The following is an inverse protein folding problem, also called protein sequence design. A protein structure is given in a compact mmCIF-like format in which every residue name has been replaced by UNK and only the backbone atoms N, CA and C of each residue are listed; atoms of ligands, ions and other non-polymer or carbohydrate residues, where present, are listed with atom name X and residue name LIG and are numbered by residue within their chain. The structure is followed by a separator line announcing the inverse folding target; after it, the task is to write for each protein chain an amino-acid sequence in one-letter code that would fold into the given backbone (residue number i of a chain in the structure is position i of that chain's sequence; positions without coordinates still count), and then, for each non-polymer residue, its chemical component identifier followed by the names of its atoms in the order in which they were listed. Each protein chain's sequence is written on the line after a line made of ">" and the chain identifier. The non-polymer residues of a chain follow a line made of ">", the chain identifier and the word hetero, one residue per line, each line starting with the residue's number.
data_IF_263228668677
#
_entry.id   IF_263228668677
#
_cell.length_a   1.000
_cell.length_b   1.000
_cell.length_c   1.000
_cell.angle_alpha   90.00
_cell.angle_beta   90.00
_cell.angle_gamma   90.00
#
_symmetry.space_group_name_H-M   'P 1'
#
loop_
_entity.id
_entity.type
_entity.pdbx_description
1 polymer ?
#
# COMPACT_ATOMS: atom_id res chain seq x y z
N UNK A 1 -13.34 -7.22 0.34
CA UNK A 1 -12.41 -8.06 1.78
C UNK A 1 -10.84 -7.23 1.33
N UNK A 2 -10.12 -7.39 0.34
CA UNK A 2 -9.07 -6.85 0.41
C UNK A 2 -9.14 -5.22 0.85
N UNK A 3 -10.31 -4.36 0.42
CA UNK A 3 -10.51 -2.95 0.43
C UNK A 3 -10.52 -2.43 1.91
N UNK A 4 -11.54 -3.09 2.96
CA UNK A 4 -11.36 -3.34 3.94
C UNK A 4 -10.01 -3.56 5.04
N UNK A 5 -8.93 -4.25 4.15
CA UNK A 5 -7.77 -4.65 5.04
C UNK A 5 -6.84 -3.66 4.47
N UNK A 6 -6.76 -2.85 3.59
CA UNK A 6 -5.96 -2.04 2.93
C UNK A 6 -6.18 -0.61 3.83
N UNK A 7 -7.90 -0.58 4.01
CA UNK A 7 -7.65 0.95 4.92
C UNK A 7 -7.99 1.04 6.39
N UNK A 8 -8.16 -0.59 6.82
CA UNK A 8 -7.47 -0.75 8.07
C UNK A 8 -5.89 -0.52 8.53
N UNK A 9 -5.40 -1.24 7.51
CA UNK A 9 -4.12 -0.93 7.77
C UNK A 9 -3.17 0.69 7.26
N UNK A 10 -3.82 1.19 6.62
CA UNK A 10 -3.80 2.82 6.76
C UNK A 10 -3.79 3.48 7.69
N UNK A 11 -5.30 3.03 8.49
CA UNK A 11 -5.65 3.97 9.84
C UNK A 11 -4.76 3.45 11.07
N UNK A 12 -4.04 2.23 11.15
CA UNK A 12 -3.64 1.67 12.11
C UNK A 12 -1.59 2.70 11.84
N UNK A 13 -1.78 2.47 10.47
CA UNK A 13 0.01 3.48 10.43
C UNK A 13 -0.29 4.81 10.48
N UNK A 14 -1.14 5.47 9.96
CA UNK A 14 -1.41 6.80 10.88
C UNK A 14 -1.66 7.13 12.30
N UNK A 15 -2.00 6.01 13.22
CA UNK A 15 -1.98 5.91 14.72
C UNK A 15 -0.57 5.87 15.07
N UNK A 16 0.22 4.84 13.98
CA UNK A 16 1.71 4.70 15.05
C UNK A 16 2.69 6.28 14.63
N UNK A 17 2.01 6.47 13.57
CA UNK A 17 2.79 7.86 12.95
C UNK A 17 2.50 8.95 13.94
N UNK A 18 1.16 9.00 14.53
CA UNK A 18 0.82 10.47 14.83
C UNK A 18 1.54 9.93 16.74
N UNK A 19 1.79 8.59 17.32
CA UNK A 19 2.25 8.04 18.20
C UNK A 19 3.59 8.70 18.05
N UNK A 20 4.26 8.66 17.30
CA UNK A 20 5.90 9.06 17.18
C UNK A 20 6.13 10.20 16.94
N UNK A 21 4.94 11.11 16.25
CA UNK A 21 5.09 12.43 16.58
C UNK A 21 4.80 13.21 17.84
N UNK A 22 3.69 12.88 18.51
CA UNK A 22 4.31 13.23 20.02
C UNK A 22 5.45 13.40 21.12
N UNK A 23 6.27 12.09 20.53
CA UNK A 23 7.45 12.48 21.11
C UNK A 23 7.59 12.01 22.61
N UNK A 24 6.63 11.14 23.06
CA UNK A 24 5.85 10.69 24.22
C UNK A 24 6.35 9.32 24.77
N UNK A 25 7.37 8.60 23.48
CA UNK A 25 7.88 7.60 23.43
C UNK A 25 8.84 7.72 24.04
N UNK A 26 9.59 6.31 24.82
CA UNK A 26 11.16 6.14 25.08
C UNK A 26 11.71 5.83 23.79
N UNK A 27 12.91 5.56 23.78
CA UNK A 27 13.74 5.05 22.82
C UNK A 27 13.32 3.62 22.13
N UNK A 28 12.93 2.30 22.86
CA UNK A 28 13.02 1.27 22.74
C UNK A 28 11.32 1.04 21.98
N UNK A 29 11.00 2.28 22.78
CA UNK A 29 9.28 2.44 22.45
C UNK A 29 8.79 2.76 20.81
N UNK A 30 9.79 3.64 20.70
CA UNK A 30 9.92 4.45 19.13
C UNK A 30 10.24 3.30 18.26
N UNK A 31 11.57 2.56 18.70
CA UNK A 31 12.12 1.95 18.20
C UNK A 31 10.96 0.49 17.24
N UNK A 32 10.21 -0.09 17.93
CA UNK A 32 9.22 -1.01 18.52
C UNK A 32 8.21 -0.41 16.97
N UNK A 33 8.01 0.96 17.45
CA UNK A 33 6.46 1.84 16.61
C UNK A 33 6.87 1.80 15.51
N UNK A 34 8.13 2.29 15.17
CA UNK A 34 9.09 2.39 13.49
C UNK A 34 9.00 0.91 13.42
N UNK A 35 9.24 -0.12 13.66
CA UNK A 35 9.80 -1.63 12.95
C UNK A 35 7.74 -2.13 12.69
N UNK A 36 7.04 -1.56 13.64
CA UNK A 36 5.64 -2.12 13.58
C UNK A 36 5.24 -0.93 12.20
N UNK A 37 5.33 0.32 12.23
CA UNK A 37 4.88 1.33 11.32
C UNK A 37 5.23 0.64 9.78
N UNK A 38 6.86 -0.01 10.19
CA UNK A 38 7.58 -0.50 8.39
C UNK A 38 6.90 -1.96 7.83
N UNK A 39 6.20 -2.30 8.93
CA UNK A 39 5.62 -3.96 8.65
C UNK A 39 4.08 -3.68 7.96
N UNK A 40 3.82 -1.95 8.48
CA UNK A 40 2.48 -1.99 8.04
C UNK A 40 2.20 -1.21 6.40
N UNK A 41 3.46 -0.56 6.76
CA UNK A 41 3.61 0.22 5.40
C UNK A 41 3.84 -1.04 3.96
N UNK A 42 4.74 -2.05 4.54
CA UNK A 42 4.81 -3.10 3.28
C UNK A 42 3.48 -3.66 3.25
N UNK A 43 2.93 -3.75 3.89
CA UNK A 43 1.69 -4.56 3.79
C UNK A 43 0.85 -3.62 2.69
N UNK A 44 0.83 -2.65 3.09
CA UNK A 44 -0.54 -1.35 1.92
C UNK A 44 0.56 -1.56 0.35
N UNK A 45 1.84 -1.66 0.78
CA UNK A 45 2.50 -1.92 -1.07
C UNK A 45 1.87 -2.59 -1.71
N UNK A 46 2.21 -4.12 -0.95
CA UNK A 46 1.39 -5.52 -1.51
C UNK A 46 0.37 -5.46 -2.07
N UNK A 47 -0.64 -4.87 -0.80
CA UNK A 47 -2.23 -4.63 -1.49
C UNK A 47 -2.29 -4.36 -3.12
N UNK A 48 -1.48 -2.85 -2.58
CA UNK A 48 -1.50 -1.87 -3.88
C UNK A 48 -1.06 -2.50 -5.73
N UNK A 49 0.24 -3.07 -5.27
CA UNK A 49 0.49 -4.17 -6.43
C UNK A 49 0.08 -5.12 -6.57
N UNK A 50 -0.92 -5.67 -6.16
CA UNK A 50 -1.99 -6.54 -6.34
C UNK A 50 -2.96 -6.33 -7.19
N UNK A 51 -3.80 -5.10 -6.18
CA UNK A 51 -5.09 -4.15 -7.32
C UNK A 51 -4.12 -3.88 -8.49
N UNK A 52 -2.84 -3.20 -8.91
CA UNK A 52 -2.48 -3.00 -9.91
C UNK A 52 -2.64 -3.69 -10.97
N UNK A 53 -1.48 -5.08 -10.39
CA UNK A 53 -2.17 -6.52 -11.67
C UNK A 53 -3.22 -6.95 -11.65
N UNK A 54 -4.20 -6.84 -11.06
CA UNK A 54 -5.67 -7.00 -11.30
C UNK A 54 -6.15 -6.03 -12.60
N UNK A 55 -5.97 -4.89 -12.82
CA UNK A 55 -6.09 -3.74 -13.54
C UNK A 55 -5.52 -3.92 -15.07
N UNK A 56 -6.26 -4.75 -15.46
CA UNK A 56 -6.07 -4.99 -17.25
C UNK A 56 -6.61 -3.88 -17.81
N UNK A 57 -6.00 -3.46 -18.63
CA UNK A 57 -5.97 -2.48 -19.84
C UNK A 57 -6.17 -3.12 -21.26
N UNK A 58 -7.80 -2.47 -21.49
CA UNK A 58 -8.37 -3.40 -22.70
C UNK A 58 -7.84 -2.20 -23.69
N UNK A 59 -7.12 -2.84 -24.51
CA UNK A 59 -6.12 -1.84 -25.87
C UNK A 59 -7.16 -2.26 -26.76
N UNK A 60 -7.67 -1.30 -27.99
CA UNK A 60 -8.28 -1.75 -29.10
C UNK A 60 -6.71 -1.56 -29.78
N UNK A 61 -6.56 -2.68 -30.96
CA UNK A 61 -5.54 -2.68 -31.94
C UNK A 61 -6.11 -3.32 -33.11
N UNK A 62 -6.13 -2.81 -34.14
CA UNK A 62 -6.99 -3.20 -35.95
C UNK A 62 -8.08 -3.66 -35.57
N UNK A 63 -8.79 -3.29 -34.83
CA UNK A 63 -10.46 -3.80 -34.18
C UNK A 63 -10.64 -5.03 -33.46
N UNK A 64 -9.56 -5.57 -33.12
CA UNK A 64 -9.67 -6.22 -32.13
C UNK A 64 -9.01 -6.06 -30.18
N UNK A 65 -9.49 -6.40 -29.09
CA UNK A 65 -9.56 -6.02 -28.32
C UNK A 65 -8.09 -6.67 -27.42
N UNK A 66 -7.23 -6.74 -27.23
CA UNK A 66 -6.15 -7.22 -26.60
C UNK A 66 -5.70 -6.61 -24.87
N UNK A 67 -5.55 -7.67 -24.13
CA UNK A 67 -5.95 -7.79 -22.87
C UNK A 67 -4.24 -7.62 -22.43
N UNK A 68 -3.81 -6.61 -21.68
CA UNK A 68 -2.37 -5.67 -21.33
C UNK A 68 -2.37 -5.50 -19.41
N UNK A 69 -1.58 -6.04 -18.64
CA UNK A 69 -1.40 -6.01 -17.83
C UNK A 69 -1.26 -4.21 -17.32
N UNK A 70 -1.39 -3.75 -17.07
CA UNK A 70 -1.44 -2.09 -16.24
C UNK A 70 -0.03 -2.58 -15.81
N UNK A 71 0.90 -1.36 -16.45
CA UNK A 71 2.26 -1.26 -16.16
C UNK A 71 2.06 -0.06 -15.85
N UNK A 72 2.72 0.47 -15.03
CA UNK A 72 2.98 1.84 -14.07
C UNK A 72 4.06 2.51 -14.68
N UNK A 73 5.19 1.92 -15.11
CA UNK A 73 6.66 1.91 -15.68
C UNK A 73 6.98 2.73 -16.92
N UNK A 74 5.80 3.21 -17.70
CA UNK A 74 5.94 4.32 -18.85
C UNK A 74 5.52 5.40 -18.14
N UNK A 75 6.55 6.46 -17.75
CA UNK A 75 6.36 7.83 -17.93
C UNK A 75 7.43 7.97 -19.29
#
# INVERSE_FOLDING_TARGET
>A
MEENNFEKSMENLENIVTELEKGELNLDESVKKFEEGMKIAKQCNNILENAEKKITILLEKNGDFEEKPFDTNNE
#
